data_IF_196566306132
#
_entry.id   IF_196566306132
#
_cell.length_a   1.000
_cell.length_b   1.000
_cell.length_c   1.000
_cell.angle_alpha   90.00
_cell.angle_beta   90.00
_cell.angle_gamma   90.00
#
_symmetry.space_group_name_H-M   'P 1'
#
loop_
_entity.id
_entity.type
_entity.pdbx_description
1 polymer ?
#
# COMPACT_ATOMS: atom_id res chain seq x y z
N UNK A 1 -3.23 45.30 -5.20
CA UNK A 1 -2.37 44.37 -4.56
C UNK A 1 -3.54 42.65 -4.79
N UNK A 2 -3.14 42.34 -6.11
CA UNK A 2 -4.41 41.51 -6.43
C UNK A 2 -3.88 40.20 -5.59
N UNK A 3 -5.50 39.42 -5.32
CA UNK A 3 -5.47 38.23 -4.58
C UNK A 3 -5.59 37.18 -5.80
N UNK A 4 -4.00 36.33 -5.62
CA UNK A 4 -3.42 35.78 -6.73
C UNK A 4 -3.50 34.14 -6.17
N UNK A 5 -3.58 34.12 -4.71
CA UNK A 5 -3.32 32.74 -4.15
C UNK A 5 -3.59 31.21 -4.79
N UNK A 6 -4.67 31.21 -5.66
CA UNK A 6 -5.44 29.94 -6.38
C UNK A 6 -5.17 30.26 -7.68
N UNK A 7 -4.38 31.26 -8.30
CA UNK A 7 -4.88 31.78 -9.88
C UNK A 7 -4.02 30.37 -10.53
N UNK A 8 -4.41 29.83 -11.70
CA UNK A 8 -3.71 28.33 -12.60
C UNK A 8 -2.99 28.93 -13.39
N UNK A 9 -1.54 27.92 -13.63
CA UNK A 9 -0.71 28.53 -14.34
C UNK A 9 -1.07 29.63 -16.13
N UNK A 10 -2.03 28.41 -16.49
CA UNK A 10 -3.08 29.36 -17.54
C UNK A 10 -2.68 30.68 -17.66
N UNK A 11 -3.38 31.03 -16.30
CA UNK A 11 -3.31 32.96 -15.90
C UNK A 11 -1.92 33.70 -16.48
N UNK A 12 -1.01 32.86 -15.85
CA UNK A 12 0.06 33.57 -15.40
C UNK A 12 0.61 33.81 -16.66
N UNK A 13 0.48 33.51 -17.71
CA UNK A 13 1.01 32.93 -18.98
C UNK A 13 -0.11 34.30 -20.08
N UNK A 14 -1.14 34.51 -19.60
CA UNK A 14 -1.98 35.10 -20.20
C UNK A 14 -1.10 36.78 -19.22
N UNK A 15 -0.99 37.08 -18.65
CA UNK A 15 -0.59 38.40 -17.83
C UNK A 15 0.88 38.22 -18.37
N UNK A 16 1.86 37.51 -19.37
CA UNK A 16 2.98 37.89 -19.97
C UNK A 16 2.86 38.43 -21.31
N UNK A 17 1.27 38.43 -21.81
CA UNK A 17 0.94 38.57 -22.93
C UNK A 17 1.12 37.07 -24.35
N UNK A 18 1.40 36.45 -23.34
CA UNK A 18 1.57 34.87 -24.24
C UNK A 18 0.60 33.83 -24.90
N UNK A 19 -0.79 34.72 -25.27
CA UNK A 19 -2.24 34.17 -24.85
C UNK A 19 -1.87 32.71 -25.89
N UNK A 20 -1.32 32.12 -26.84
CA UNK A 20 -1.15 31.10 -27.20
C UNK A 20 -1.04 30.04 -26.59
N UNK A 21 0.26 30.18 -25.64
CA UNK A 21 1.09 28.98 -24.79
C UNK A 21 0.10 28.86 -23.68
N UNK A 22 -1.17 29.61 -23.34
CA UNK A 22 -2.13 29.30 -22.32
C UNK A 22 -3.22 28.29 -22.90
N UNK A 23 -3.52 27.76 -24.42
CA UNK A 23 -3.96 26.56 -24.67
C UNK A 23 -3.50 25.26 -24.74
N UNK A 24 -1.93 25.16 -24.60
CA UNK A 24 -1.11 24.42 -24.86
C UNK A 24 -0.96 24.03 -23.37
N UNK A 25 -0.97 24.88 -22.73
CA UNK A 25 -0.90 24.28 -21.33
C UNK A 25 -1.98 23.71 -20.70
N UNK A 26 -3.10 24.24 -21.09
CA UNK A 26 -4.36 23.41 -20.69
C UNK A 26 -4.79 22.50 -21.07
N UNK A 27 -4.02 21.96 -22.70
CA UNK A 27 -4.46 21.13 -23.35
C UNK A 27 -3.35 19.62 -22.65
N UNK A 28 -2.49 19.91 -22.15
CA UNK A 28 -1.42 19.31 -21.66
C UNK A 28 -2.06 18.75 -20.38
N UNK A 29 -2.59 20.15 -19.83
CA UNK A 29 -2.69 19.30 -17.85
C UNK A 29 -4.26 18.51 -18.56
N UNK A 30 -5.46 18.81 -19.32
CA UNK A 30 -6.12 17.87 -19.56
C UNK A 30 -5.98 16.49 -19.83
N UNK A 31 -4.99 16.06 -20.72
CA UNK A 31 -4.40 14.86 -21.15
C UNK A 31 -3.42 14.49 -19.96
N UNK A 32 -2.91 15.34 -19.71
CA UNK A 32 -2.01 14.16 -18.01
C UNK A 32 -3.06 13.97 -17.28
N UNK A 33 -4.32 14.80 -16.73
CA UNK A 33 -5.22 14.47 -15.58
C UNK A 33 -5.78 13.30 -16.01
N UNK A 34 -6.22 13.30 -17.49
CA UNK A 34 -6.86 12.12 -17.85
C UNK A 34 -6.22 10.79 -18.16
N UNK A 35 -4.85 10.75 -18.20
CA UNK A 35 -4.17 9.79 -18.24
C UNK A 35 -4.13 9.11 -17.06
N UNK A 36 -3.95 9.74 -15.60
CA UNK A 36 -4.03 9.63 -14.07
C UNK A 36 -5.08 9.23 -13.49
N UNK A 37 -6.14 9.94 -13.95
CA UNK A 37 -7.79 9.08 -13.98
C UNK A 37 -7.76 7.49 -14.37
N UNK A 38 -7.42 7.31 -15.35
CA UNK A 38 -7.49 5.87 -16.31
C UNK A 38 -6.37 5.10 -15.35
N UNK A 39 -5.14 5.58 -15.14
CA UNK A 39 -3.99 4.77 -14.45
C UNK A 39 -4.75 4.39 -12.91
N UNK A 40 -5.47 5.30 -12.20
CA UNK A 40 -6.12 5.34 -10.87
C UNK A 40 -6.80 4.20 -11.01
N UNK A 41 -7.66 3.93 -11.85
CA UNK A 41 -8.88 3.22 -12.00
C UNK A 41 -8.56 2.09 -12.49
N UNK A 42 -7.68 1.84 -13.35
CA UNK A 42 -7.05 -0.01 -13.91
C UNK A 42 -6.24 -0.25 -12.27
N UNK A 43 -5.45 0.72 -11.76
CA UNK A 43 -4.98 0.50 -10.29
C UNK A 43 -6.02 -0.44 -9.38
N UNK A 44 -7.29 0.02 -8.77
CA UNK A 44 -7.84 0.36 -8.00
C UNK A 44 -8.54 -1.13 -9.08
N UNK A 45 -8.75 -1.40 -9.80
CA UNK A 45 -9.63 -2.49 -10.66
C UNK A 45 -8.97 -4.39 -10.45
N UNK A 46 -7.38 -3.69 -10.67
CA UNK A 46 -6.41 -4.77 -9.99
C UNK A 46 -6.82 -5.33 -8.77
N UNK A 47 -6.68 -4.42 -8.03
CA UNK A 47 -6.42 -5.05 -6.41
C UNK A 47 -8.18 -5.72 -6.44
N UNK A 48 -9.34 -5.15 -6.77
CA UNK A 48 -10.21 -5.98 -6.78
C UNK A 48 -10.45 -7.49 -7.15
N UNK A 49 -9.31 -7.51 -8.34
CA UNK A 49 -9.05 -9.19 -9.07
C UNK A 49 -8.77 -10.14 -7.84
N UNK A 50 -7.39 -9.12 -7.46
CA UNK A 50 -6.59 -10.06 -6.80
C UNK A 50 -7.54 -10.27 -5.17
N UNK A 51 -8.23 -9.86 -4.85
CA UNK A 51 -8.93 -10.02 -3.88
C UNK A 51 -10.33 -10.92 -3.89
N UNK A 52 -10.76 -10.92 -5.18
CA UNK A 52 -11.57 -11.54 -5.48
C UNK A 52 -11.06 -12.97 -5.95
N UNK A 53 -9.55 -13.40 -5.68
CA UNK A 53 -8.55 -14.64 -6.07
C UNK A 53 -9.09 -14.97 -4.95
N UNK A 54 -8.52 -14.43 -3.93
CA UNK A 54 -8.09 -14.88 -2.98
C UNK A 54 -9.73 -15.72 -1.73
N UNK A 55 -10.52 -15.04 -2.31
CA UNK A 55 -12.14 -15.18 -1.97
C UNK A 55 -12.63 -14.56 -0.99
N UNK A 56 -11.81 -13.22 -0.45
CA UNK A 56 -12.40 -12.54 0.42
C UNK A 56 -13.74 -11.80 0.18
N UNK A 57 -13.69 -11.60 -1.44
CA UNK A 57 -15.09 -11.01 -1.69
C UNK A 57 -16.49 -11.49 -1.92
N UNK A 58 -17.72 -11.24 -1.32
CA UNK A 58 -19.15 -12.21 -1.34
C UNK A 58 -19.25 -12.78 -2.66
N UNK A 59 -19.62 -13.94 -2.51
CA UNK A 59 -20.02 -14.89 -3.54
C UNK A 59 -20.49 -14.59 -4.73
N UNK A 60 -21.29 -13.58 -4.95
CA UNK A 60 -21.75 -13.08 -6.00
C UNK A 60 -21.13 -12.38 -6.70
N UNK A 61 -20.39 -11.82 -6.21
CA UNK A 61 -19.33 -10.60 -7.02
C UNK A 61 -18.59 -11.50 -7.18
N UNK A 62 -17.63 -12.50 -6.50
CA UNK A 62 -16.74 -13.37 -7.24
C UNK A 62 -17.33 -14.27 -8.34
N UNK A 63 -18.42 -14.29 -8.79
CA UNK A 63 -19.29 -14.73 -10.08
C UNK A 63 -18.88 -13.70 -10.98
N UNK A 64 -19.36 -12.71 -10.95
CA UNK A 64 -19.42 -11.71 -12.17
C UNK A 64 -17.80 -11.12 -12.30
N UNK A 65 -16.84 -11.37 -11.34
CA UNK A 65 -15.58 -10.98 -11.62
C UNK A 65 -14.88 -12.39 -12.67
N UNK A 66 -14.91 -13.65 -12.17
CA UNK A 66 -14.18 -14.57 -12.73
C UNK A 66 -14.46 -15.05 -13.71
N UNK A 67 -15.78 -14.25 -14.68
CA UNK A 67 -16.35 -14.23 -15.64
C UNK A 67 -15.90 -13.32 -16.48
N UNK A 68 -14.96 -12.22 -15.86
CA UNK A 68 -14.77 -11.19 -16.72
C UNK A 68 -13.03 -11.31 -16.42
N UNK A 69 -12.84 -12.50 -15.71
CA UNK A 69 -11.39 -12.19 -15.53
C UNK A 69 -10.87 -13.90 -16.50
N UNK A 70 -11.37 -14.34 -16.99
CA UNK A 70 -11.32 -15.39 -18.53
C UNK A 70 -12.11 -15.13 -19.48
N UNK A 71 -11.50 -14.76 -20.48
CA UNK A 71 -11.63 -15.75 -21.92
C UNK A 71 -9.87 -16.71 -21.82
N UNK A 72 -10.60 -17.67 -22.18
CA UNK A 72 -9.73 -18.82 -23.27
C UNK A 72 -8.73 -19.31 -21.84
N UNK A 73 -9.12 -20.93 -22.11
CA UNK A 73 -8.73 -21.90 -21.53
C UNK A 73 -7.16 -22.01 -21.20
N UNK A 74 -6.11 -23.10 -20.70
CA UNK A 74 -4.95 -22.95 -20.41
C UNK A 74 -4.53 -23.93 -21.82
N UNK A 75 -3.58 -23.25 -23.18
CA UNK A 75 -3.05 -24.70 -23.94
C UNK A 75 -1.37 -24.18 -23.86
N UNK A 76 -0.59 -24.89 -23.52
CA UNK A 76 0.95 -24.46 -23.92
C UNK A 76 1.87 -23.71 -23.12
N UNK A 77 1.42 -23.71 -21.66
CA UNK A 77 2.47 -22.92 -20.25
C UNK A 77 3.00 -24.25 -19.82
N UNK A 78 2.66 -25.70 -19.75
CA UNK A 78 2.96 -26.10 -18.94
C UNK A 78 4.21 -26.99 -19.04
N UNK A 79 5.31 -26.39 -20.35
CA UNK A 79 6.72 -26.92 -20.36
C UNK A 79 7.81 -26.19 -19.73
N UNK A 80 7.66 -24.95 -19.64
CA UNK A 80 8.07 -24.14 -18.61
C UNK A 80 7.77 -24.14 -17.23
N UNK A 81 6.63 -24.19 -16.41
CA UNK A 81 6.82 -24.38 -15.33
C UNK A 81 7.52 -25.83 -14.45
N UNK A 82 7.24 -26.59 -15.47
CA UNK A 82 8.18 -27.96 -14.65
C UNK A 82 9.36 -27.19 -14.35
N UNK A 83 10.26 -26.69 -15.12
CA UNK A 83 11.25 -26.08 -14.73
C UNK A 83 11.45 -25.01 -14.24
N UNK A 84 10.35 -23.95 -14.33
CA UNK A 84 10.69 -23.33 -13.05
C UNK A 84 10.03 -23.93 -11.71
N UNK A 85 9.14 -24.78 -11.62
CA UNK A 85 8.99 -25.41 -10.24
C UNK A 85 10.02 -26.36 -10.06
N UNK A 86 11.34 -26.82 -10.36
CA UNK A 86 12.40 -27.45 -10.46
C UNK A 86 13.32 -26.44 -9.58
N UNK A 87 13.80 -25.17 -10.23
CA UNK A 87 14.42 -24.24 -10.16
C UNK A 87 13.80 -23.54 -8.41
N UNK A 88 12.34 -22.93 -8.38
CA UNK A 88 11.89 -23.24 -6.98
C UNK A 88 12.36 -23.95 -6.33
N UNK A 89 12.29 -25.36 -6.60
CA UNK A 89 12.39 -26.48 -5.29
C UNK A 89 13.83 -26.14 -5.41
N UNK A 90 14.60 -25.86 -5.79
CA UNK A 90 16.42 -25.97 -5.46
C UNK A 90 16.53 -24.19 -4.79
N UNK A 91 15.74 -23.17 -5.19
CA UNK A 91 15.91 -22.41 -4.58
C UNK A 91 14.98 -22.01 -3.05
N UNK A 92 14.06 -23.09 -2.78
CA UNK A 92 13.54 -23.35 -1.85
C UNK A 92 14.06 -24.01 -0.90
N UNK A 93 15.33 -24.74 -0.95
CA UNK A 93 15.91 -25.82 0.07
C UNK A 93 17.26 -24.66 0.16
N UNK A 94 18.03 -23.60 -0.48
CA UNK A 94 18.58 -23.19 -0.04
C UNK A 94 17.79 -21.82 0.93
N UNK A 95 16.88 -21.60 0.42
CA UNK A 95 15.95 -20.22 1.34
C UNK A 95 16.01 -20.78 2.81
N UNK A 96 15.71 -22.08 2.86
CA UNK A 96 14.84 -22.92 4.43
C UNK A 96 16.46 -22.81 4.90
N UNK A 97 17.72 -22.89 4.21
CA UNK A 97 18.72 -23.03 4.86
C UNK A 97 19.58 -22.17 6.05
N UNK A 98 19.33 -20.52 5.30
CA UNK A 98 19.62 -19.36 5.37
C UNK A 98 18.80 -18.70 6.47
N UNK A 99 17.61 -19.01 7.38
CA UNK A 99 16.66 -18.37 7.61
C UNK A 99 16.58 -18.41 9.32
N UNK A 100 17.60 -18.76 9.60
CA UNK A 100 17.27 -18.50 11.65
C UNK A 100 18.49 -16.85 11.58
N UNK A 101 17.62 -16.24 12.04
CA UNK A 101 17.89 -14.69 12.28
C UNK A 101 17.46 -14.90 13.44
N UNK A 102 19.00 -14.56 14.28
CA UNK A 102 19.18 -14.34 15.80
C UNK A 102 18.18 -14.08 16.19
N UNK A 103 17.53 -14.58 17.63
CA UNK A 103 15.95 -14.04 17.95
C UNK A 103 16.98 -12.73 18.45
N UNK A 104 18.01 -12.46 19.05
CA UNK A 104 18.52 -11.22 19.85
C UNK A 104 18.35 -10.09 18.25
N UNK A 105 18.89 -10.27 17.50
CA UNK A 105 18.88 -9.48 15.99
C UNK A 105 17.58 -9.13 15.63
N UNK A 106 16.66 -9.78 15.63
CA UNK A 106 15.38 -9.84 15.14
C UNK A 106 15.00 -8.87 16.21
N UNK A 107 14.65 -8.93 17.25
CA UNK A 107 14.59 -8.89 19.00
C UNK A 107 14.99 -6.88 18.83
N UNK A 108 16.02 -6.79 18.47
CA UNK A 108 16.75 -5.42 18.45
C UNK A 108 16.15 -4.51 17.36
N UNK A 109 15.90 -5.61 15.74
CA UNK A 109 15.10 -4.80 14.85
C UNK A 109 13.94 -4.26 15.53
N UNK A 110 12.88 -5.06 15.53
CA UNK A 110 11.49 -4.35 16.34
C UNK A 110 11.30 -4.18 17.12
N UNK A 111 12.11 -3.65 17.96
CA UNK A 111 12.39 -2.70 19.04
C UNK A 111 12.61 -1.23 17.90
N UNK A 112 13.67 -1.04 17.36
CA UNK A 112 13.81 0.27 16.95
C UNK A 112 12.76 0.43 15.65
N UNK A 113 12.03 -0.26 14.93
CA UNK A 113 11.00 -0.23 14.52
C UNK A 113 9.50 0.56 14.88
N UNK A 114 9.59 -0.13 16.33
CA UNK A 114 8.16 0.25 17.36
C UNK A 114 8.65 1.91 18.16
N UNK A 115 10.27 1.59 18.23
CA UNK A 115 10.68 3.16 18.49
C UNK A 115 10.30 4.19 17.27
N UNK A 116 10.70 4.01 16.17
CA UNK A 116 10.05 4.73 14.76
C UNK A 116 9.24 5.08 14.95
N UNK A 117 8.40 4.15 14.81
CA UNK A 117 6.90 4.12 15.05
C UNK A 117 6.40 5.39 15.76
N UNK A 118 6.45 5.06 17.26
CA UNK A 118 5.93 5.48 18.03
C UNK A 118 6.23 7.03 18.69
N UNK A 119 7.69 7.34 18.26
CA UNK A 119 8.50 8.74 17.74
C UNK A 119 7.58 9.37 17.14
N UNK A 120 7.05 9.12 15.57
CA UNK A 120 6.58 9.53 14.47
C UNK A 120 5.19 9.79 14.98
N UNK A 121 4.41 9.06 16.00
CA UNK A 121 3.27 9.36 16.27
C UNK A 121 2.93 10.32 17.20
N UNK A 122 3.77 10.82 18.15
CA UNK A 122 4.38 11.59 19.33
C UNK A 122 4.46 13.14 18.39
N UNK A 123 5.30 12.74 17.32
CA UNK A 123 5.47 13.78 16.53
C UNK A 123 4.51 14.51 16.31
N UNK A 124 3.20 13.74 15.46
CA UNK A 124 2.03 13.85 15.18
C UNK A 124 1.10 14.73 16.29
N UNK A 125 1.12 13.97 16.78
CA UNK A 125 0.04 14.02 18.20
C UNK A 125 0.62 15.76 19.05
N UNK A 126 2.08 16.14 19.16
CA UNK A 126 2.74 17.05 19.53
C UNK A 126 1.91 18.44 18.59
N UNK A 127 2.21 18.07 17.41
CA UNK A 127 2.02 18.94 16.31
C UNK A 127 0.73 19.68 16.25
N UNK A 128 -0.60 18.33 16.75
CA UNK A 128 -1.73 18.70 16.93
C UNK A 128 -2.50 19.45 17.97
N UNK A 129 -1.66 19.25 18.69
CA UNK A 129 -1.81 20.12 20.30
C UNK A 129 -1.22 21.27 20.87
N UNK A 130 0.10 21.16 20.46
CA UNK A 130 0.89 22.54 21.35
C UNK A 130 1.73 23.16 19.94
N UNK A 131 1.68 24.24 20.39
CA UNK A 131 2.56 24.83 19.42
C UNK A 131 4.09 25.28 19.76
N UNK A 132 4.32 24.49 20.77
CA UNK A 132 5.76 24.26 21.24
C UNK A 132 6.85 23.56 20.16
N UNK A 133 8.27 24.04 20.07
CA UNK A 133 8.96 23.31 19.29
C UNK A 133 9.65 22.18 20.03
N UNK A 134 9.68 22.27 20.97
CA UNK A 134 10.39 21.64 22.01
C UNK A 134 9.69 19.95 22.18
N UNK A 135 9.18 19.29 22.29
CA UNK A 135 8.66 18.08 21.59
C UNK A 135 9.07 17.62 20.17
N UNK A 136 8.60 18.42 19.33
CA UNK A 136 9.28 18.36 17.93
C UNK A 136 10.90 18.05 17.78
N UNK A 137 11.61 18.70 18.63
CA UNK A 137 13.15 18.32 18.79
C UNK A 137 13.07 17.08 19.59
N UNK A 138 12.81 16.90 20.77
CA UNK A 138 13.00 15.96 21.19
C UNK A 138 12.48 14.31 20.38
N UNK A 139 11.32 14.40 19.89
CA UNK A 139 10.74 13.22 19.04
C UNK A 139 11.88 13.00 17.73
N UNK A 140 12.16 13.96 17.56
CA UNK A 140 13.44 13.84 15.86
C UNK A 140 14.49 13.48 16.42
N UNK A 141 15.41 13.64 17.45
CA UNK A 141 16.55 13.10 18.19
C UNK A 141 16.54 11.96 18.44
N UNK A 142 15.20 11.36 19.23
CA UNK A 142 15.00 9.54 19.36
C UNK A 142 14.42 9.22 18.61
N UNK A 143 13.96 9.58 16.88
CA UNK A 143 13.85 9.32 15.72
C UNK A 143 15.32 8.83 15.46
N UNK A 144 15.90 10.10 15.16
CA UNK A 144 17.93 10.00 14.60
C UNK A 144 18.41 8.76 14.87
N UNK A 145 18.13 8.82 16.65
CA UNK A 145 18.80 7.66 17.64
C UNK A 145 18.58 6.39 16.85
N UNK A 146 17.33 6.22 17.05
CA UNK A 146 16.20 5.19 16.43
C UNK A 146 16.92 4.02 15.32
N UNK A 147 17.30 5.57 14.09
CA UNK A 147 17.54 5.36 12.89
C UNK A 147 18.88 5.31 12.79
N UNK A 148 19.97 5.69 13.66
CA UNK A 148 21.16 5.26 13.67
C UNK A 148 21.67 3.57 14.55
N UNK A 149 20.95 2.96 15.61
CA UNK A 149 20.71 2.00 16.71
C UNK A 149 20.75 0.97 15.34
N UNK A 150 19.61 1.00 14.29
CA UNK A 150 19.41 0.10 13.20
C UNK A 150 20.64 -0.06 12.36
N UNK A 151 21.01 1.73 11.83
CA UNK A 151 22.03 1.04 10.74
C UNK A 151 23.48 0.50 11.54
N UNK A 152 23.88 0.87 13.25
CA UNK A 152 24.96 0.41 13.88
C UNK A 152 24.52 -1.34 13.82
N UNK A 153 23.55 -1.25 14.34
CA UNK A 153 23.34 -2.33 15.15
C UNK A 153 22.93 -3.88 14.59
N UNK A 154 22.03 -3.31 13.54
CA UNK A 154 21.21 -4.81 12.60
C UNK A 154 22.18 -5.37 11.39
N UNK A 155 23.19 -6.19 11.12
CA UNK A 155 23.58 -6.66 9.61
C UNK A 155 22.99 -7.08 8.83
N UNK A 156 23.18 -6.17 7.66
CA UNK A 156 22.37 -6.08 6.49
C UNK A 156 22.42 -7.65 5.92
N UNK A 157 21.07 -8.77 6.03
CA UNK A 157 20.91 -9.90 5.56
C UNK A 157 21.12 -9.88 4.56
N UNK A 158 20.25 -9.12 3.35
CA UNK A 158 20.51 -9.04 1.95
C UNK A 158 21.07 -7.94 1.17
N UNK A 159 22.24 -8.05 0.34
CA UNK A 159 22.44 -6.94 -0.94
C UNK A 159 21.36 -7.52 -2.13
N UNK A 160 20.74 -6.88 -2.59
CA UNK A 160 19.73 -6.53 -3.55
C UNK A 160 20.86 -7.39 -5.01
N UNK A 161 20.61 -8.13 -6.13
CA UNK A 161 21.49 -8.79 -7.00
C UNK A 161 21.10 -7.67 -8.05
N UNK A 162 19.89 -6.79 -8.42
CA UNK A 162 19.77 -6.16 -9.00
C UNK A 162 19.61 -4.74 -9.23
N UNK A 163 18.66 -4.29 -7.62
CA UNK A 163 18.88 -2.79 -7.88
C UNK A 163 18.41 -2.57 -5.95
N UNK A 164 19.01 -1.59 -5.46
CA UNK A 164 19.23 -1.65 -3.75
C UNK A 164 19.24 -0.26 -3.41
N UNK A 165 18.24 0.17 -2.96
CA UNK A 165 17.91 1.69 -1.92
C UNK A 165 19.30 2.10 -1.66
N UNK A 166 19.76 3.29 -2.08
CA UNK A 166 21.31 3.73 -1.89
C UNK A 166 21.12 4.27 -0.29
N UNK A 167 20.52 4.38 0.40
CA UNK A 167 20.54 4.97 2.10
C UNK A 167 19.73 4.19 2.60
N UNK A 168 19.64 3.22 2.59
CA UNK A 168 18.39 2.22 3.61
C UNK A 168 19.31 2.39 5.01
N UNK A 169 19.33 2.65 6.01
CA UNK A 169 17.63 2.86 6.73
C UNK A 169 17.15 4.14 6.40
N UNK A 170 18.41 4.91 6.30
CA UNK A 170 17.79 6.71 6.40
C UNK A 170 16.74 6.72 5.37
N UNK A 171 16.33 6.14 4.12
CA UNK A 171 15.51 6.50 3.06
C UNK A 171 13.83 5.71 3.45
N UNK A 172 13.77 4.54 3.90
CA UNK A 172 12.62 4.38 4.54
C UNK A 172 12.07 5.01 5.66
N UNK A 173 13.23 5.00 6.65
CA UNK A 173 12.66 5.46 7.96
C UNK A 173 12.12 7.17 7.70
N UNK A 174 12.47 8.23 7.29
CA UNK A 174 12.29 8.96 6.53
C UNK A 174 10.79 9.28 5.63
N UNK A 175 10.55 8.64 5.23
CA UNK A 175 9.26 8.44 4.23
C UNK A 175 8.07 8.02 5.46
N UNK A 176 8.50 7.13 6.58
CA UNK A 176 7.44 6.87 7.46
C UNK A 176 7.30 8.57 8.17
N UNK A 177 8.47 8.84 8.39
CA UNK A 177 8.11 10.45 9.26
C UNK A 177 7.26 11.25 8.45
N UNK A 178 7.89 11.26 7.15
CA UNK A 178 6.63 12.29 6.16
C UNK A 178 5.84 11.93 6.47
N UNK A 179 5.25 10.52 6.01
CA UNK A 179 4.02 10.09 6.11
C UNK A 179 3.11 10.45 7.21
N UNK A 180 3.77 9.64 7.99
CA UNK A 180 2.71 10.16 9.26
C UNK A 180 2.99 11.89 9.78
N UNK A 181 3.40 12.78 9.64
CA UNK A 181 3.75 14.09 9.60
C UNK A 181 2.38 14.80 8.92
N UNK A 182 2.47 14.23 7.84
CA UNK A 182 1.17 14.72 6.61
C UNK A 182 -0.03 14.08 7.13
N UNK A 183 -0.17 13.01 7.60
CA UNK A 183 -1.31 12.09 8.64
C UNK A 183 -1.64 12.81 9.25
N UNK A 184 -0.55 13.37 10.22
CA UNK A 184 -1.21 14.30 10.80
C UNK A 184 -1.67 16.39 10.47
N UNK A 185 -0.86 16.26 9.78
CA UNK A 185 -1.52 17.80 8.96
C UNK A 185 -3.38 17.90 8.52
N UNK A 186 -3.79 16.45 8.30
CA UNK A 186 -4.85 16.51 8.29
C UNK A 186 -6.21 16.75 8.38
N UNK A 187 -7.42 17.76 8.37
CA UNK A 187 -8.59 18.13 8.93
C UNK A 187 -8.81 16.98 9.48
N UNK A 188 -9.41 17.34 11.06
CA UNK A 188 -10.18 16.06 11.66
C UNK A 188 -11.67 15.52 10.87
N UNK A 189 -11.91 15.97 10.28
CA UNK A 189 -13.39 15.61 9.03
C UNK A 189 -12.67 14.69 8.11
N UNK A 190 -11.05 14.66 7.84
CA UNK A 190 -10.98 13.40 7.03
C UNK A 190 -10.03 12.28 7.84
N UNK A 191 -9.89 12.56 9.01
CA UNK A 191 -9.77 11.66 9.96
C UNK A 191 -10.78 10.82 10.32
N UNK A 192 -12.02 11.49 10.91
CA UNK A 192 -13.12 10.40 10.62
C UNK A 192 -13.94 9.85 9.90
N UNK A 193 -13.84 9.90 8.96
CA UNK A 193 -13.95 9.11 7.58
C UNK A 193 -13.10 7.92 7.75
N UNK A 194 -11.63 8.33 7.76
CA UNK A 194 -10.75 7.30 7.06
C UNK A 194 -11.18 6.45 8.34
N UNK A 195 -11.20 6.39 9.81
CA UNK A 195 -11.36 5.58 10.54
C UNK A 195 -12.51 4.94 10.41
N UNK A 196 -13.54 6.03 10.51
CA UNK A 196 -15.34 5.00 10.28
C UNK A 196 -14.84 3.74 8.83
N UNK A 197 -14.41 4.08 7.64
CA UNK A 197 -14.06 3.60 6.70
C UNK A 197 -12.90 1.88 7.00
N UNK A 198 -12.18 2.26 7.52
CA UNK A 198 -10.76 1.30 8.26
C UNK A 198 -12.12 0.35 8.96
N UNK A 199 -12.54 0.64 10.37
CA UNK A 199 -13.10 0.06 10.88
C UNK A 199 -14.66 -0.86 10.58
N UNK A 200 -14.94 -0.14 9.82
CA UNK A 200 -16.33 -1.22 8.64
C UNK A 200 -15.27 -2.27 7.67
N UNK A 201 -14.16 -1.69 7.19
CA UNK A 201 -13.28 -2.64 6.60
C UNK A 201 -13.22 -4.05 7.62
N UNK A 202 -12.77 -3.56 8.58
CA UNK A 202 -12.13 -4.35 9.82
C UNK A 202 -13.40 -5.28 9.79
N UNK A 203 -14.46 -5.06 10.25
CA UNK A 203 -15.57 -5.92 10.61
C UNK A 203 -15.98 -6.93 9.76
N UNK A 204 -16.08 -6.21 8.26
CA UNK A 204 -16.32 -7.32 7.31
C UNK A 204 -15.19 -8.08 6.87
N UNK A 205 -13.85 -8.08 7.32
CA UNK A 205 -12.98 -8.73 7.10
C UNK A 205 -13.10 -9.67 8.42
N UNK A 206 -13.18 -9.45 9.51
CA UNK A 206 -13.47 -10.19 10.58
C UNK A 206 -14.80 -11.57 10.52
N UNK A 207 -16.41 -10.88 9.43
CA UNK A 207 -17.10 -11.59 9.73
C UNK A 207 -16.90 -12.71 8.22
N UNK A 208 -16.41 -11.86 6.99
CA UNK A 208 -16.38 -12.59 5.93
C UNK A 208 -15.13 -13.36 5.21
N UNK A 209 -14.07 -12.19 5.86
CA UNK A 209 -12.52 -13.13 5.43
C UNK A 209 -11.72 -13.77 6.17
N UNK A 210 -12.07 -14.27 7.49
CA UNK A 210 -11.87 -14.73 8.52
C UNK A 210 -12.83 -15.70 8.35
N UNK A 211 -14.06 -16.17 7.68
CA UNK A 211 -14.67 -17.24 7.77
C UNK A 211 -14.11 -17.77 6.86
N UNK A 212 -14.26 -17.18 5.90
CA UNK A 212 -13.80 -17.62 4.17
C UNK A 212 -12.45 -18.51 4.53
N UNK A 213 -11.48 -17.58 5.07
CA UNK A 213 -10.06 -18.26 5.27
C UNK A 213 -10.05 -19.32 6.07
N UNK A 214 -10.84 -19.95 6.96
CA UNK A 214 -10.82 -20.99 7.79
C UNK A 214 -11.74 -22.23 7.64
N UNK A 215 -12.39 -21.64 6.48
CA UNK A 215 -13.28 -23.05 5.92
C UNK A 215 -12.90 -24.23 5.50
N UNK A 216 -13.27 -25.73 5.73
CA UNK A 216 -12.91 -27.14 5.87
C UNK A 216 -12.22 -27.08 4.35
N UNK A 217 -11.12 -28.04 4.37
CA UNK A 217 -10.66 -28.49 2.91
C UNK A 217 -11.38 -28.08 1.86
N UNK A 218 -11.10 -27.05 0.78
CA UNK A 218 -11.82 -26.82 -0.61
C UNK A 218 -12.34 -28.16 -1.20
N UNK A 219 -13.98 -28.37 -1.81
CA UNK A 219 -14.47 -29.52 -2.63
C UNK A 219 -14.65 -28.21 -3.47
N UNK A 220 -14.68 -28.28 -4.67
CA UNK A 220 -14.79 -26.97 -5.63
C UNK A 220 -16.20 -27.33 -5.56
N UNK A 221 -16.92 -28.76 -6.32
CA UNK A 221 -18.48 -29.06 -6.54
C UNK A 221 -19.57 -28.27 -5.08
N UNK A 222 -18.90 -28.69 -4.15
CA UNK A 222 -19.59 -28.39 -2.91
C UNK A 222 -19.93 -26.46 -2.68
N UNK A 223 -18.37 -25.90 -3.10
CA UNK A 223 -18.67 -24.36 -2.90
C UNK A 223 -19.61 -23.87 -4.36
N UNK A 224 -19.39 -25.01 -5.73
CA UNK A 224 -20.60 -24.22 -6.75
C UNK A 224 -21.66 -24.08 -6.30
N UNK A 225 -22.44 -25.17 -5.66
CA UNK A 225 -24.02 -25.58 -5.27
C UNK A 225 -24.31 -24.32 -3.97
N UNK A 226 -23.17 -24.46 -3.17
CA UNK A 226 -24.04 -23.11 -1.88
C UNK A 226 -23.35 -21.52 -2.55
N UNK A 227 -22.90 -21.45 -3.59
CA UNK A 227 -22.91 -19.90 -4.11
C UNK A 227 -23.85 -19.78 -5.04
N UNK A 228 -24.94 -20.87 -5.59
CA UNK A 228 -26.09 -21.16 -6.29
C UNK A 228 -26.78 -20.92 -5.31
N UNK A 229 -27.14 -21.42 -4.15
CA UNK A 229 -28.34 -21.46 -3.16
C UNK A 229 -27.95 -20.00 -2.37
N UNK A 230 -27.37 -19.35 -2.50
CA UNK A 230 -26.79 -17.78 -1.45
C UNK A 230 -26.89 -16.68 -2.34
N UNK A 231 -27.15 -16.78 -3.96
CA UNK A 231 -27.67 -15.86 -4.84
C UNK A 231 -29.30 -15.60 -5.15
N UNK A 232 -29.34 -16.95 -4.65
CA UNK A 232 -31.49 -16.88 -4.84
C UNK A 232 -32.11 -15.93 -3.54
N UNK A 233 -31.41 -15.61 -2.57
CA UNK A 233 -31.75 -15.09 -1.33
C UNK A 233 -31.33 -13.56 -1.61
N UNK A 234 -30.67 -12.82 -2.58
CA UNK A 234 -30.62 -11.72 -3.00
C UNK A 234 -31.73 -10.94 -3.94
N UNK A 235 -32.51 -11.70 -4.73
CA UNK A 235 -33.41 -11.10 -5.43
C UNK A 235 -34.68 -11.45 -5.22
#
# INVERSE_FOLDING_TARGET
MQPYEDAPFSVAFEAVGWGWAKYIVVAGAIKGMTTVLLVNSVGQARYLTHIARTHMTSPCNNRLLYKLGNPLEPPLYLHPLHLHAHNHRLNRSTLLRQGETTPSDRNKHIICLVLILRSSIATTVYWGSSDGWIGLVVSNSIWFLSTLALWLGVPQAKKPSVWGVPLVPWLPSLSIVINLFLLGSINKASFERFGIWTGILLIYYILIGLHASYGPSWNPRLQQDKLIASCEWIF
#
